data_IF_350435125181
#
_entry.id   IF_350435125181
#
_cell.length_a   1.000
_cell.length_b   1.000
_cell.length_c   1.000
_cell.angle_alpha   90.00
_cell.angle_beta   90.00
_cell.angle_gamma   90.00
#
_symmetry.space_group_name_H-M   'P 1'
#
loop_
_entity.id
_entity.type
_entity.pdbx_description
1 polymer ?
#
# COMPACT_ATOMS: atom_id res chain seq x y z
N UNK A 1 2.37 -10.46 37.42
CA UNK A 1 1.18 -11.01 38.24
C UNK A 1 1.28 -12.37 38.15
N UNK A 2 0.74 -13.23 37.38
CA UNK A 2 0.78 -14.19 37.16
C UNK A 2 2.45 -15.49 38.27
N UNK A 3 3.08 -14.90 37.69
CA UNK A 3 4.85 -15.19 38.01
C UNK A 3 4.74 -14.82 40.01
N UNK A 4 4.12 -14.23 39.84
CA UNK A 4 3.87 -13.25 41.48
C UNK A 4 2.82 -14.52 42.15
N UNK A 5 2.67 -15.49 41.57
CA UNK A 5 1.82 -16.13 42.08
C UNK A 5 0.06 -15.74 42.42
N UNK A 6 -0.50 -14.68 41.65
CA UNK A 6 -1.58 -14.29 41.84
C UNK A 6 -2.41 -15.24 41.43
N UNK A 7 -3.82 -15.06 41.95
CA UNK A 7 -5.47 -15.80 41.08
C UNK A 7 -6.06 -15.16 39.66
N UNK A 8 -6.15 -16.00 38.68
CA UNK A 8 -6.27 -15.56 37.82
C UNK A 8 -8.15 -14.15 37.81
N UNK A 9 -8.44 -14.93 38.73
CA UNK A 9 -9.84 -13.73 39.36
C UNK A 9 -8.76 -12.18 40.05
N UNK A 10 -7.83 -12.24 40.78
CA UNK A 10 -7.20 -11.15 41.54
C UNK A 10 -7.02 -10.56 40.10
N UNK A 11 -6.17 -11.16 39.03
CA UNK A 11 -5.94 -10.00 37.59
C UNK A 11 -6.32 -9.86 37.17
N UNK A 12 -7.55 -10.46 37.08
CA UNK A 12 -8.98 -10.17 36.44
C UNK A 12 -9.37 -8.83 36.42
N UNK A 13 -9.67 -8.68 37.99
CA UNK A 13 -9.85 -7.56 38.74
C UNK A 13 -8.94 -6.08 38.90
N UNK A 14 -7.78 -6.60 38.59
CA UNK A 14 -6.50 -5.48 38.52
C UNK A 14 -6.64 -5.12 37.10
N UNK A 15 -7.06 -5.70 36.20
CA UNK A 15 -7.27 -5.25 34.76
C UNK A 15 -7.67 -5.14 33.97
N UNK A 16 -9.11 -5.60 35.10
CA UNK A 16 -10.39 -5.29 34.13
C UNK A 16 -10.91 -5.96 32.87
N UNK A 17 -10.08 -7.06 32.90
CA UNK A 17 -10.34 -7.68 31.81
C UNK A 17 -11.12 -9.29 32.24
N UNK A 18 -11.52 -9.70 31.25
CA UNK A 18 -12.57 -10.55 31.62
C UNK A 18 -11.01 -12.81 31.87
N UNK A 19 -11.86 -13.39 33.20
CA UNK A 19 -10.99 -13.71 33.25
C UNK A 19 -10.83 -15.16 32.43
N UNK A 20 -11.42 -15.37 31.90
CA UNK A 20 -10.79 -16.25 30.89
C UNK A 20 -9.47 -15.70 29.76
N UNK A 21 -10.22 -14.33 29.20
CA UNK A 21 -8.72 -13.29 28.50
C UNK A 21 -7.63 -13.46 29.11
N UNK A 22 -7.24 -13.05 30.05
CA UNK A 22 -6.21 -13.30 31.33
C UNK A 22 -5.69 -14.59 30.97
N UNK A 23 -6.19 -15.57 30.81
CA UNK A 23 -5.97 -17.22 31.18
C UNK A 23 -5.45 -17.43 29.66
N UNK A 24 -5.93 -16.92 29.00
CA UNK A 24 -5.85 -16.66 27.58
C UNK A 24 -4.49 -16.36 26.98
N UNK A 25 -4.17 -14.87 27.63
CA UNK A 25 -3.00 -14.13 27.48
C UNK A 25 -1.45 -14.81 27.67
N UNK A 26 -2.25 -15.40 29.32
CA UNK A 26 -1.08 -15.95 29.84
C UNK A 26 -0.73 -17.27 29.01
N UNK A 27 -1.50 -18.12 28.53
CA UNK A 27 -1.54 -19.23 27.89
C UNK A 27 -0.54 -19.06 26.41
N UNK A 28 -0.74 -17.56 25.67
CA UNK A 28 -0.03 -17.24 24.58
C UNK A 28 1.10 -17.19 24.56
N UNK A 29 1.78 -16.64 25.91
CA UNK A 29 2.66 -15.81 26.17
C UNK A 29 3.64 -17.01 26.84
N UNK A 30 3.30 -18.13 27.54
CA UNK A 30 3.92 -19.07 28.23
C UNK A 30 4.40 -19.93 26.68
N UNK A 31 3.83 -20.07 25.94
CA UNK A 31 3.67 -20.72 24.95
C UNK A 31 4.21 -19.95 23.36
N UNK A 32 4.15 -18.81 23.59
CA UNK A 32 4.74 -18.58 21.99
C UNK A 32 5.81 -17.22 22.70
N UNK A 33 5.55 -16.69 23.74
CA UNK A 33 6.18 -15.36 24.23
C UNK A 33 5.53 -14.37 24.02
N UNK A 34 6.39 -13.05 24.00
CA UNK A 34 5.84 -12.08 23.79
C UNK A 34 5.77 -11.40 22.44
N UNK A 35 6.43 -12.39 21.44
CA UNK A 35 6.18 -11.45 19.83
C UNK A 35 4.57 -11.74 19.64
N UNK A 36 4.08 -12.89 20.15
CA UNK A 36 2.33 -13.72 19.78
C UNK A 36 1.32 -12.46 20.40
N UNK A 37 2.08 -12.12 21.52
CA UNK A 37 0.41 -10.95 22.19
C UNK A 37 0.97 -9.37 21.03
N UNK A 38 1.83 -8.86 21.23
CA UNK A 38 1.91 -7.73 20.18
C UNK A 38 1.95 -7.41 18.73
N UNK A 39 2.01 -8.74 17.80
CA UNK A 39 1.91 -8.74 16.77
C UNK A 39 0.41 -8.99 16.46
N UNK A 40 0.66 -8.29 15.23
CA UNK A 40 -0.65 -8.23 14.42
C UNK A 40 -1.33 -9.05 13.87
N UNK A 41 -2.04 -10.17 14.32
CA UNK A 41 -2.20 -12.00 13.59
C UNK A 41 -3.00 -12.04 12.33
N UNK A 42 -3.90 -10.58 12.50
CA UNK A 42 -4.37 -10.19 11.33
C UNK A 42 -3.82 -10.06 10.60
N UNK A 43 -3.50 -10.76 9.21
CA UNK A 43 -3.19 -10.69 7.84
C UNK A 43 -4.20 -9.25 7.21
N UNK A 44 -3.69 -8.07 7.17
CA UNK A 44 -4.54 -7.46 6.38
C UNK A 44 -4.91 -7.00 5.43
N UNK A 45 -6.18 -7.18 4.27
CA UNK A 45 -6.35 -6.86 3.16
C UNK A 45 -5.89 -8.17 2.68
N UNK A 46 -6.81 -8.98 1.97
CA UNK A 46 -6.59 -10.02 0.67
C UNK A 46 -6.07 -9.18 -0.33
N UNK A 47 -5.05 -8.79 -0.52
CA UNK A 47 -4.35 -7.98 -1.96
C UNK A 47 -3.84 -8.84 -2.71
N UNK A 48 -4.02 -8.87 -3.98
CA UNK A 48 -4.04 -10.13 -4.89
C UNK A 48 -1.85 -9.83 -4.98
N UNK A 49 -1.65 -8.36 -4.93
CA UNK A 49 -0.41 -8.34 -4.71
C UNK A 49 0.49 -7.72 -3.68
N UNK A 50 1.40 -7.92 -3.03
CA UNK A 50 2.22 -6.35 -1.93
C UNK A 50 2.29 -5.69 -2.56
N UNK A 51 2.39 -4.63 -1.57
CA UNK A 51 2.50 -3.09 -1.98
C UNK A 51 3.67 -2.81 -2.97
N UNK A 52 4.90 -3.62 -2.80
CA UNK A 52 6.11 -3.23 -3.45
C UNK A 52 6.19 -3.75 -5.14
N UNK A 53 5.19 -5.12 -4.90
CA UNK A 53 4.83 -5.85 -6.49
C UNK A 53 3.97 -4.60 -7.27
N UNK A 54 2.76 -4.61 -6.88
CA UNK A 54 1.85 -3.07 -7.48
C UNK A 54 2.69 -2.08 -7.73
N UNK A 55 3.69 -1.48 -6.57
CA UNK A 55 5.03 -0.11 -6.88
C UNK A 55 5.98 -0.70 -8.40
N UNK A 56 6.12 -1.86 -8.44
CA UNK A 56 6.84 -2.09 -9.58
C UNK A 56 6.08 -2.34 -10.84
N UNK A 57 5.02 -2.96 -10.55
CA UNK A 57 4.38 -3.10 -11.88
C UNK A 57 3.61 -1.77 -12.31
N UNK A 58 3.11 -0.60 -11.24
CA UNK A 58 3.16 0.85 -11.79
C UNK A 58 4.32 1.44 -12.17
N UNK A 59 5.21 1.26 -12.00
CA UNK A 59 6.62 2.22 -12.38
C UNK A 59 6.70 2.09 -13.97
N UNK A 60 6.36 0.91 -14.67
CA UNK A 60 6.54 1.40 -16.00
C UNK A 60 5.53 2.17 -16.81
N UNK A 61 4.10 2.24 -16.35
CA UNK A 61 3.21 3.17 -16.46
C UNK A 61 3.77 4.74 -16.14
N UNK A 62 4.39 4.77 -14.84
CA UNK A 62 5.02 6.10 -14.71
C UNK A 62 5.67 6.66 -15.43
N UNK A 63 6.85 6.11 -15.99
CA UNK A 63 7.88 6.37 -17.11
C UNK A 63 7.39 6.80 -18.48
N UNK A 64 5.93 5.89 -18.78
CA UNK A 64 5.23 6.29 -19.95
C UNK A 64 4.27 7.43 -19.89
N UNK A 65 3.87 7.41 -18.65
CA UNK A 65 2.82 8.53 -18.69
C UNK A 65 3.83 10.39 -18.42
N UNK A 66 5.06 10.30 -18.07
CA UNK A 66 5.97 11.06 -18.07
C UNK A 66 6.48 11.63 -19.08
N UNK A 67 6.78 10.82 -20.16
CA UNK A 67 6.96 10.92 -21.46
C UNK A 67 5.49 11.53 -22.63
N UNK A 68 4.76 11.12 -21.61
CA UNK A 68 3.24 12.45 -22.44
C UNK A 68 2.39 11.65 -23.16
N UNK A 69 2.79 9.88 -22.50
CA UNK A 69 1.42 9.05 -23.59
C UNK A 69 0.52 9.32 -22.30
N UNK A 70 -0.71 9.29 -23.07
CA UNK A 70 -2.08 9.06 -22.57
C UNK A 70 -2.08 7.34 -22.38
N UNK A 71 -2.36 6.71 -21.27
CA UNK A 71 -2.53 5.64 -20.29
C UNK A 71 -3.78 5.61 -20.39
N UNK A 72 -4.58 4.34 -20.74
CA UNK A 72 -6.05 4.51 -19.97
C UNK A 72 -5.58 3.22 -19.39
N UNK A 73 -6.66 3.66 -18.24
CA UNK A 73 -6.41 2.59 -17.00
C UNK A 73 -7.33 1.29 -17.59
N UNK A 74 -7.79 0.78 -18.37
CA UNK A 74 -8.28 0.12 -18.52
C UNK A 74 -7.31 -1.02 -19.13
N UNK A 75 -6.21 -0.70 -19.83
CA UNK A 75 -4.58 -1.24 -19.82
C UNK A 75 -3.93 -1.30 -19.01
N UNK A 76 -3.93 -0.81 -17.65
CA UNK A 76 -3.65 -1.15 -16.63
C UNK A 76 -4.12 -2.25 -15.92
N UNK A 77 -5.60 -1.84 -16.46
CA UNK A 77 -6.61 -3.15 -15.65
C UNK A 77 -6.30 -4.60 -16.04
N UNK A 78 -6.36 -4.27 -17.41
CA UNK A 78 -5.72 -5.80 -18.40
C UNK A 78 -4.69 -6.93 -18.03
N UNK A 79 -3.41 -5.94 -17.68
CA UNK A 79 -2.13 -6.05 -17.19
C UNK A 79 -1.95 -6.94 -15.82
N UNK A 80 -3.16 -5.99 -15.41
CA UNK A 80 -2.51 -6.29 -13.39
C UNK A 80 -3.61 -7.56 -13.47
N UNK A 81 -4.66 -8.16 -14.16
CA UNK A 81 -5.38 -9.25 -14.09
C UNK A 81 -5.01 -10.59 -14.92
N UNK A 82 -4.06 -10.24 -15.92
CA UNK A 82 -3.24 -11.03 -16.36
C UNK A 82 -1.55 -11.51 -14.99
N UNK A 83 -1.06 -10.74 -14.60
CA UNK A 83 0.14 -10.56 -13.70
C UNK A 83 -0.60 -11.33 -12.39
N UNK A 84 -1.87 -11.32 -11.92
CA UNK A 84 -2.69 -11.80 -11.09
C UNK A 84 -3.22 -13.22 -11.37
N UNK A 85 -3.17 -13.69 -12.62
CA UNK A 85 -3.81 -14.87 -13.04
C UNK A 85 -5.66 -15.00 -12.82
N UNK A 86 -6.26 -13.81 -12.59
CA UNK A 86 -7.40 -13.68 -12.32
C UNK A 86 -8.07 -12.39 -13.04
N UNK A 87 -9.60 -12.12 -12.98
CA UNK A 87 -9.97 -11.18 -13.35
C UNK A 87 -10.26 -10.28 -12.21
N UNK A 88 -10.08 -8.95 -11.80
CA UNK A 88 -10.60 -8.54 -10.78
C UNK A 88 -12.10 -7.20 -10.98
N UNK A 89 -12.41 -6.59 -9.93
CA UNK A 89 -14.00 -6.03 -9.75
C UNK A 89 -13.30 -4.77 -10.26
N UNK A 90 -14.46 -3.85 -11.14
CA UNK A 90 -14.05 -2.60 -11.33
C UNK A 90 -13.25 -1.75 -10.71
N UNK A 91 -13.76 -1.92 -9.58
CA UNK A 91 -13.47 -0.85 -8.42
C UNK A 91 -11.59 -1.04 -7.98
N UNK A 92 -11.37 -2.07 -8.21
CA UNK A 92 -9.85 -2.73 -7.11
C UNK A 92 -8.61 -2.17 -7.94
N UNK A 93 -8.72 -1.66 -9.70
CA UNK A 93 -7.52 -1.15 -9.90
C UNK A 93 -7.05 0.37 -9.29
N UNK A 94 -8.32 1.02 -9.46
CA UNK A 94 -8.71 2.00 -9.10
C UNK A 94 -8.05 2.32 -7.30
N UNK A 95 -7.92 1.42 -6.87
CA UNK A 95 -7.68 1.48 -5.28
C UNK A 95 -6.14 0.89 -4.93
N UNK A 96 -5.74 0.27 -5.38
CA UNK A 96 -4.18 0.35 -6.33
C UNK A 96 -3.39 1.21 -6.61
N UNK A 97 -4.18 2.06 -7.73
CA UNK A 97 -3.47 3.33 -7.83
C UNK A 97 -3.68 4.15 -7.09
N UNK A 98 -4.65 4.52 -6.54
CA UNK A 98 -4.95 5.32 -5.01
C UNK A 98 -3.85 4.92 -4.13
N UNK A 99 -3.35 3.87 -3.91
CA UNK A 99 -2.55 3.84 -2.89
C UNK A 99 -1.50 4.43 -3.34
N UNK A 100 -0.85 4.28 -4.54
CA UNK A 100 0.19 4.04 -5.17
C UNK A 100 0.70 5.75 -5.43
N UNK A 101 -0.82 6.87 -5.09
CA UNK A 101 -0.56 7.99 -5.19
C UNK A 101 -0.81 8.54 -6.76
N UNK A 102 -1.17 7.23 -7.50
CA UNK A 102 -1.10 7.77 -8.91
C UNK A 102 -2.18 8.85 -9.64
N UNK A 103 -1.40 9.61 -10.26
CA UNK A 103 -2.36 10.68 -10.87
C UNK A 103 -2.23 10.53 -12.45
N UNK A 104 -3.55 11.03 -13.11
CA UNK A 104 -3.75 10.92 -14.43
C UNK A 104 -2.82 12.23 -14.74
N UNK A 105 -1.86 11.71 -15.51
CA UNK A 105 -0.66 13.25 -15.89
C UNK A 105 -1.23 13.06 -17.45
N UNK A 106 -2.11 14.27 -17.35
CA UNK A 106 -2.07 14.82 -18.99
C UNK A 106 -0.62 15.55 -19.34
N UNK A 107 -0.41 15.17 -20.94
CA UNK A 107 0.80 16.11 -21.53
C UNK A 107 0.38 17.17 -21.24
N UNK A 108 1.06 18.32 -20.27
CA UNK A 108 1.13 20.13 -20.61
C UNK A 108 1.10 20.42 -22.12
N UNK A 109 -0.18 21.30 -22.54
CA UNK A 109 -0.68 21.70 -23.84
C UNK A 109 0.41 22.23 -24.33
N UNK A 110 1.49 22.20 -25.03
CA UNK A 110 2.61 23.22 -25.49
C UNK A 110 2.00 23.47 -26.83
N UNK A 111 2.10 24.86 -27.17
CA UNK A 111 1.84 25.59 -28.17
C UNK A 111 2.20 25.09 -29.44
N UNK A 112 2.01 25.52 -30.80
CA UNK A 112 2.57 24.89 -32.09
C UNK A 112 3.23 25.43 -32.05
N UNK A 113 3.47 27.08 -32.04
CA UNK A 113 4.64 28.11 -32.29
C UNK A 113 5.66 27.94 -31.11
N UNK A 114 5.69 27.27 -30.23
CA UNK A 114 6.62 26.81 -28.83
C UNK A 114 7.97 26.40 -29.56
N UNK A 115 8.45 27.35 -29.06
CA UNK A 115 10.55 27.80 -29.67
C UNK A 115 11.25 26.54 -29.37
N UNK A 116 12.26 25.49 -29.75
CA UNK A 116 12.82 24.46 -29.24
C UNK A 116 13.05 24.72 -27.92
N UNK A 117 13.81 23.66 -26.97
CA UNK A 117 13.70 23.72 -25.52
C UNK A 117 15.20 24.83 -25.26
N UNK A 118 16.19 24.15 -26.78
CA UNK A 118 17.51 24.83 -26.50
C UNK A 118 17.39 26.07 -26.54
N UNK A 119 16.63 27.07 -27.73
CA UNK A 119 16.37 28.17 -28.36
C UNK A 119 15.64 28.72 -26.92
N UNK A 120 15.09 28.50 -26.04
CA UNK A 120 15.27 29.14 -25.18
C UNK A 120 15.71 29.37 -23.70
N UNK A 121 16.57 27.94 -23.79
CA UNK A 121 17.88 27.86 -22.94
C UNK A 121 18.82 28.88 -23.38
N UNK A 122 19.04 29.08 -24.62
CA UNK A 122 20.23 30.23 -25.08
C UNK A 122 19.48 31.39 -24.98
N UNK A 123 18.28 31.93 -25.13
CA UNK A 123 17.72 33.04 -25.05
C UNK A 123 17.22 33.73 -23.37
N UNK A 124 17.86 32.70 -22.61
CA UNK A 124 17.53 32.92 -21.10
C UNK A 124 19.22 33.49 -20.67
N UNK A 125 20.20 32.83 -21.69
CA UNK A 125 22.02 32.98 -20.99
C UNK A 125 22.24 34.42 -21.70
N UNK A 126 21.28 35.49 -22.56
CA UNK A 126 21.67 36.54 -23.52
C UNK A 126 21.38 37.47 -22.84
N UNK A 127 20.98 37.23 -21.43
CA UNK A 127 20.73 38.58 -20.40
C UNK A 127 21.71 38.73 -18.65
#
# INVERSE_FOLDING_TARGET
MRAQGKKLTQIAEMTEYHPAYVSKLVSIYCNQGLPAIIENHYAGNRRNMSFTEEATFLSEYKKLAEQGQIIEVGVIKKAYEEKVGHTIGKGQIYRVLERHGWRKVMPRSKHPNKASDEAIEASKKLT
#
